data_IF_341367632327
#
_entry.id   IF_341367632327
#
_cell.length_a   1.000
_cell.length_b   1.000
_cell.length_c   1.000
_cell.angle_alpha   90.00
_cell.angle_beta   90.00
_cell.angle_gamma   90.00
#
_symmetry.space_group_name_H-M   'P 1'
#
loop_
_entity.id
_entity.type
_entity.pdbx_description
1 polymer ?
#
# COMPACT_ATOMS: atom_id res chain seq x y z
N UNK A 1 24.38 65.70 10.95
CA UNK A 1 23.06 66.21 10.81
C UNK A 1 23.13 64.61 9.73
N UNK A 2 21.49 63.97 10.75
CA UNK A 2 21.02 63.17 9.54
C UNK A 2 21.39 61.77 8.84
N UNK A 3 21.71 60.58 9.58
CA UNK A 3 21.59 59.35 9.17
C UNK A 3 20.28 59.20 8.21
N UNK A 4 20.21 58.70 7.08
CA UNK A 4 19.22 57.29 6.99
C UNK A 4 19.31 56.43 5.89
N UNK A 5 19.83 55.50 5.58
CA UNK A 5 20.04 54.54 4.51
C UNK A 5 19.36 53.70 4.90
N UNK A 6 17.89 53.84 4.59
CA UNK A 6 16.82 52.78 4.70
C UNK A 6 16.93 51.39 4.17
N UNK A 7 17.61 50.26 4.93
CA UNK A 7 17.57 49.00 4.67
C UNK A 7 16.57 48.34 4.96
N UNK A 8 15.76 48.34 4.01
CA UNK A 8 14.05 47.33 3.85
C UNK A 8 14.80 45.86 3.91
N UNK A 9 15.69 45.69 4.89
CA UNK A 9 16.00 44.00 5.00
C UNK A 9 14.98 43.07 5.02
N UNK A 10 14.01 42.80 3.88
CA UNK A 10 13.01 41.66 3.97
C UNK A 10 13.65 40.22 4.30
N UNK A 11 14.30 39.82 5.07
CA UNK A 11 14.27 37.98 5.32
C UNK A 11 13.26 37.75 5.58
N UNK A 12 13.03 37.28 4.08
CA UNK A 12 12.13 36.11 4.25
C UNK A 12 12.63 34.64 4.27
N UNK A 13 12.65 34.37 5.89
CA UNK A 13 13.46 33.15 6.43
C UNK A 13 12.50 32.27 5.97
N UNK A 14 12.63 31.27 5.58
CA UNK A 14 11.81 30.10 4.28
C UNK A 14 12.23 29.36 5.41
N UNK A 15 11.48 28.87 6.35
CA UNK A 15 11.31 27.99 6.80
C UNK A 15 10.92 26.47 6.20
N UNK A 16 12.41 26.06 6.37
CA UNK A 16 12.24 24.51 5.62
C UNK A 16 10.82 24.10 6.05
N UNK A 17 9.94 23.93 5.33
CA UNK A 17 8.94 22.63 5.83
C UNK A 17 9.65 21.47 6.04
N UNK A 18 9.61 21.54 7.27
CA UNK A 18 9.39 20.01 7.74
C UNK A 18 8.47 19.28 7.56
N UNK A 19 8.44 18.29 6.60
CA UNK A 19 7.52 17.05 6.01
C UNK A 19 6.75 16.59 7.60
N UNK A 20 5.77 16.92 7.78
CA UNK A 20 5.05 16.28 9.03
C UNK A 20 5.32 15.11 9.33
N UNK A 21 6.37 14.13 9.98
CA UNK A 21 6.49 12.67 9.40
C UNK A 21 5.21 11.86 10.38
N UNK A 22 5.06 11.17 9.75
CA UNK A 22 4.17 9.98 9.99
C UNK A 22 4.32 9.37 11.79
N UNK A 23 3.21 9.75 12.26
CA UNK A 23 3.90 9.05 13.54
C UNK A 23 2.29 8.28 13.63
N UNK A 24 2.29 6.67 13.35
CA UNK A 24 1.23 5.82 14.07
C UNK A 24 1.27 4.88 15.21
N UNK A 25 0.27 5.20 15.93
CA UNK A 25 -0.04 4.32 16.86
C UNK A 25 -1.27 3.16 16.69
N UNK A 26 -0.95 2.16 16.87
CA UNK A 26 -2.05 0.88 17.17
C UNK A 26 -1.97 0.27 18.45
N UNK A 27 -3.01 -0.24 18.63
CA UNK A 27 -3.13 -1.01 20.22
C UNK A 27 -3.50 -2.24 19.59
N UNK A 28 -2.69 -3.82 19.50
CA UNK A 28 -4.00 -4.80 19.59
C UNK A 28 -4.43 -5.44 20.87
N UNK A 29 -5.72 -6.30 20.57
CA UNK A 29 -6.57 -7.09 21.98
C UNK A 29 -5.57 -7.48 22.59
N UNK A 30 -4.30 -8.15 22.13
CA UNK A 30 -3.40 -8.27 22.99
C UNK A 30 -2.47 -7.65 23.51
N UNK A 31 -2.50 -6.56 24.02
CA UNK A 31 -2.01 -5.27 24.45
C UNK A 31 -0.53 -4.98 23.74
N UNK A 32 -0.18 -5.46 22.19
CA UNK A 32 0.77 -5.18 21.64
C UNK A 32 0.92 -3.70 21.14
N UNK A 33 1.94 -2.56 21.83
CA UNK A 33 2.27 -1.53 21.48
C UNK A 33 2.71 -1.26 20.28
N UNK A 34 2.30 -0.65 19.44
CA UNK A 34 2.92 -0.46 17.57
C UNK A 34 2.81 0.93 17.14
N UNK A 35 4.10 1.39 17.00
CA UNK A 35 4.63 2.67 16.97
C UNK A 35 5.36 2.70 15.57
N UNK A 36 4.93 3.90 14.81
CA UNK A 36 5.60 3.56 13.67
C UNK A 36 5.98 5.63 13.56
N UNK A 37 7.50 5.64 13.61
CA UNK A 37 8.18 6.59 13.31
C UNK A 37 9.11 6.66 12.30
N UNK A 38 9.09 7.57 11.65
CA UNK A 38 10.11 7.75 10.48
C UNK A 38 10.46 6.45 9.69
N UNK A 39 9.36 5.80 8.78
CA UNK A 39 10.21 4.77 8.41
C UNK A 39 10.43 3.51 9.18
N UNK A 40 9.96 3.42 10.98
CA UNK A 40 10.57 2.64 11.31
C UNK A 40 9.39 2.46 12.28
N UNK A 41 9.27 1.16 12.37
CA UNK A 41 8.18 0.02 12.91
C UNK A 41 8.81 -0.30 14.65
N UNK A 42 8.07 0.26 15.64
CA UNK A 42 8.51 -0.48 17.05
C UNK A 42 7.31 -1.02 17.42
N UNK A 43 7.49 -2.57 17.92
CA UNK A 43 6.38 -3.43 18.26
C UNK A 43 6.96 -3.15 20.10
N UNK A 44 6.37 -3.05 21.13
CA UNK A 44 6.59 -2.72 22.15
C UNK A 44 7.92 -2.61 23.08
N UNK A 45 8.05 -0.79 22.22
CA UNK A 45 9.51 -0.38 22.24
C UNK A 45 10.55 -0.93 21.32
N UNK A 46 10.55 -2.18 21.18
CA UNK A 46 11.58 -3.00 20.45
C UNK A 46 11.45 -2.34 19.03
N UNK A 47 12.92 -1.98 18.13
CA UNK A 47 12.51 -1.66 16.80
C UNK A 47 12.42 -3.30 15.76
N UNK A 48 12.04 -3.14 14.95
CA UNK A 48 11.74 -4.88 14.60
C UNK A 48 11.39 -4.36 12.72
N UNK A 49 11.41 -3.31 12.39
CA UNK A 49 11.45 -2.87 11.13
C UNK A 49 11.94 -1.67 10.43
N UNK A 50 12.86 -1.05 9.57
CA UNK A 50 13.05 -0.12 8.70
C UNK A 50 12.89 0.16 7.57
N UNK A 51 12.02 1.03 6.78
CA UNK A 51 11.78 0.83 5.59
C UNK A 51 13.54 1.49 5.10
N UNK A 52 13.59 0.69 3.92
CA UNK A 52 14.95 1.08 3.18
C UNK A 52 15.06 2.48 2.03
N UNK A 53 15.51 2.68 1.26
CA UNK A 53 15.61 3.02 -0.18
C UNK A 53 14.66 4.54 -0.05
N UNK A 54 14.94 5.41 0.77
CA UNK A 54 14.37 6.66 1.46
C UNK A 54 12.30 6.46 0.76
N UNK A 55 11.64 5.49 0.83
CA UNK A 55 10.63 4.87 1.39
C UNK A 55 10.59 5.61 2.60
N UNK A 56 8.18 6.08 2.39
CA UNK A 56 8.19 6.30 3.50
C UNK A 56 6.73 5.83 4.09
N UNK A 57 6.18 5.73 4.83
CA UNK A 57 5.00 5.46 5.30
C UNK A 57 4.16 6.78 5.15
N UNK A 58 3.13 6.44 4.51
CA UNK A 58 1.83 7.63 4.42
C UNK A 58 1.23 7.71 5.03
N UNK A 59 0.64 8.73 5.94
CA UNK A 59 -0.63 9.29 6.41
C UNK A 59 -1.53 8.79 6.00
N UNK A 60 -2.78 7.52 6.21
CA UNK A 60 -3.58 7.17 5.25
C UNK A 60 -4.48 6.68 5.88
N UNK A 61 -6.01 6.67 5.80
CA UNK A 61 -7.09 6.05 6.01
C UNK A 61 -7.01 4.30 5.59
N UNK A 62 -5.93 3.65 4.99
CA UNK A 62 -5.99 2.49 4.99
C UNK A 62 -4.64 1.81 5.47
N UNK A 63 -3.96 2.77 6.40
CA UNK A 63 -2.98 2.30 7.62
C UNK A 63 -4.13 1.84 8.47
N UNK A 64 -4.32 0.44 8.64
CA UNK A 64 -4.83 -0.68 9.97
C UNK A 64 -4.63 -1.12 10.70
N UNK A 65 -4.70 -2.03 12.09
CA UNK A 65 -4.78 -3.05 12.12
C UNK A 65 -5.52 -4.10 12.29
N UNK A 66 -5.83 -5.40 11.72
CA UNK A 66 -6.70 -6.08 11.24
C UNK A 66 -6.32 -7.71 12.60
N UNK A 67 -7.30 -7.62 12.77
CA UNK A 67 -7.23 -9.08 13.70
C UNK A 67 -8.07 -10.00 13.45
N UNK A 68 -7.42 -11.60 12.99
CA UNK A 68 -8.62 -12.43 12.71
C UNK A 68 -7.43 -13.56 12.86
N UNK A 69 -8.76 -14.77 13.25
CA UNK A 69 -8.31 -16.20 13.82
C UNK A 69 -6.61 -15.68 14.70
N UNK A 70 -6.87 -15.01 15.80
CA UNK A 70 -6.18 -15.01 16.74
C UNK A 70 -4.55 -14.37 16.41
N UNK A 71 -4.35 -13.69 15.19
CA UNK A 71 -3.51 -12.80 14.33
C UNK A 71 -3.82 -12.06 14.09
N UNK A 72 -2.72 -10.79 13.98
CA UNK A 72 -2.27 -9.41 13.83
C UNK A 72 -1.68 -9.34 12.91
N UNK A 73 -2.72 -8.56 12.04
CA UNK A 73 -2.08 -8.21 10.58
C UNK A 73 -2.28 -6.33 10.89
N UNK A 74 -0.95 -5.64 10.49
CA UNK A 74 -0.92 -4.11 10.35
C UNK A 74 -0.63 -4.20 8.74
N UNK A 75 -1.24 -2.94 8.39
CA UNK A 75 -1.22 -2.68 6.90
C UNK A 75 -0.94 -1.09 6.75
N UNK A 76 0.27 -0.96 6.15
CA UNK A 76 1.10 0.29 6.19
C UNK A 76 0.74 0.60 4.65
N UNK A 77 0.52 1.97 4.50
CA UNK A 77 0.59 2.50 3.13
C UNK A 77 2.36 3.11 2.75
N UNK A 78 2.83 2.87 1.67
CA UNK A 78 4.39 3.73 1.61
C UNK A 78 3.95 3.76 -0.01
N UNK A 79 4.69 5.09 0.16
CA UNK A 79 5.22 6.00 -0.84
C UNK A 79 6.68 5.24 -0.97
N UNK A 80 7.02 4.86 -2.48
CA UNK A 80 8.35 4.62 -2.86
C UNK A 80 8.98 5.73 -3.91
N UNK A 81 8.32 6.15 -4.17
CA UNK A 81 8.73 7.61 -5.87
C UNK A 81 7.15 7.68 -6.35
N UNK A 82 7.41 8.06 -7.50
CA UNK A 82 6.23 8.60 -8.67
C UNK A 82 5.29 7.40 -9.14
N UNK A 83 3.87 7.96 -8.29
CA UNK A 83 2.62 7.09 -8.70
C UNK A 83 2.46 6.30 -8.38
N UNK A 84 2.89 5.28 -7.59
CA UNK A 84 3.01 3.89 -7.24
C UNK A 84 3.03 3.95 -5.92
N UNK A 85 1.80 3.45 -5.04
CA UNK A 85 1.33 3.30 -4.09
C UNK A 85 1.37 1.99 -3.62
N UNK A 86 2.01 1.09 -2.33
CA UNK A 86 1.66 -0.24 -1.99
C UNK A 86 1.02 -0.22 -1.15
N UNK A 87 0.58 -0.86 -1.03
CA UNK A 87 0.14 -1.22 1.08
C UNK A 87 1.44 -2.66 1.09
N UNK A 88 2.26 -2.10 2.11
CA UNK A 88 2.92 -3.36 2.82
C UNK A 88 1.81 -4.23 3.86
N UNK A 89 2.08 -5.44 4.10
CA UNK A 89 1.02 -6.49 5.02
C UNK A 89 2.00 -6.62 5.59
N UNK A 90 2.38 -6.57 7.47
CA UNK A 90 3.10 -6.79 8.31
C UNK A 90 2.20 -8.20 9.29
N UNK A 91 3.14 -8.96 9.54
CA UNK A 91 2.34 -10.16 10.62
C UNK A 91 3.20 -9.65 11.68
N UNK A 92 1.95 -9.20 12.82
CA UNK A 92 3.14 -8.71 14.21
C UNK A 92 2.59 -9.69 15.27
N UNK A 93 3.93 -10.53 15.72
CA UNK A 93 3.90 -11.42 16.78
C UNK A 93 4.93 -11.14 17.62
N UNK A 94 4.35 -11.17 19.18
CA UNK A 94 5.34 -10.68 20.54
C UNK A 94 5.40 -9.56 20.20
N UNK A 95 6.49 -9.23 20.33
CA UNK A 95 7.12 -7.81 19.63
C UNK A 95 7.75 -7.70 18.59
N UNK A 96 7.81 -8.40 17.56
CA UNK A 96 8.19 -8.02 15.95
C UNK A 96 6.95 -8.42 14.72
N UNK A 97 7.30 -7.47 14.05
CA UNK A 97 6.49 -7.05 13.09
C UNK A 97 7.49 -7.45 11.49
N UNK A 98 6.82 -8.23 11.01
CA UNK A 98 7.34 -9.17 10.06
C UNK A 98 6.33 -9.04 8.76
N UNK A 99 7.49 -8.55 7.53
CA UNK A 99 6.65 -7.91 5.96
C UNK A 99 6.34 -9.17 5.65
N UNK A 100 4.82 -9.50 5.36
CA UNK A 100 4.82 -10.63 4.57
C UNK A 100 3.51 -10.51 3.44
N UNK A 101 3.64 -9.38 3.00
CA UNK A 101 3.42 -9.01 1.58
C UNK A 101 3.39 -7.77 1.64
N UNK A 102 3.35 -7.23 -0.37
CA UNK A 102 3.27 -6.06 -0.83
C UNK A 102 1.98 -5.97 -1.43
N UNK A 103 0.72 -5.07 -2.18
CA UNK A 103 -0.19 -5.10 -2.83
C UNK A 103 -0.09 -3.81 -3.20
N UNK A 104 -1.01 -4.09 -4.31
CA UNK A 104 -1.53 -2.34 -4.46
C UNK A 104 -2.36 -1.69 -3.80
N UNK A 105 -2.03 -0.49 -2.95
CA UNK A 105 -2.60 0.46 -2.25
C UNK A 105 -4.20 0.49 -2.77
N UNK A 106 -5.10 0.13 -1.55
CA UNK A 106 -6.65 0.08 -2.25
C UNK A 106 -6.74 -0.10 -0.71
N UNK A 107 -8.68 0.34 -0.30
CA UNK A 107 -9.22 0.46 0.62
C UNK A 107 -9.19 -1.30 1.27
N UNK A 108 -9.01 -1.71 2.06
CA UNK A 108 -9.46 -3.23 2.86
C UNK A 108 -10.89 -2.74 3.29
N UNK A 109 -11.91 -3.87 2.62
CA UNK A 109 -12.96 -4.30 2.82
C UNK A 109 -13.34 -5.32 2.43
N UNK A 110 -14.35 -5.66 3.04
CA UNK A 110 -15.49 -7.20 2.39
C UNK A 110 -16.42 -6.67 0.58
N UNK A 111 -15.56 -7.02 -0.29
CA UNK A 111 -15.82 -6.67 -2.06
C UNK A 111 -16.99 -7.28 -2.45
N UNK A 112 -16.91 -8.45 -2.12
CA UNK A 112 -17.68 -10.10 -2.70
C UNK A 112 -18.82 -10.65 -1.90
N UNK A 113 -18.61 -9.93 -0.38
CA UNK A 113 -19.84 -10.08 0.67
C UNK A 113 -19.90 -10.83 0.96
N UNK A 114 -18.68 -12.23 1.59
CA UNK A 114 -18.43 -13.06 1.54
C UNK A 114 -18.11 -13.23 3.86
N UNK A 115 -18.42 -11.66 4.11
CA UNK A 115 -17.51 -11.36 5.65
C UNK A 115 -16.42 -11.75 5.59
N UNK A 116 -15.36 -11.91 4.49
CA UNK A 116 -13.75 -11.59 4.68
C UNK A 116 -13.45 -10.21 4.43
N UNK A 117 -12.65 -10.03 4.38
CA UNK A 117 -11.95 -8.76 4.48
C UNK A 117 -10.76 -8.71 2.78
N UNK A 118 -10.94 -7.99 1.90
CA UNK A 118 -9.62 -8.03 0.85
C UNK A 118 -9.21 -6.80 1.05
N UNK A 119 -8.02 -7.19 0.37
CA UNK A 119 -7.17 -6.25 -0.13
C UNK A 119 -6.07 -6.59 -1.63
N UNK A 120 -6.18 -5.09 -2.01
CA UNK A 120 -5.30 -5.78 -3.21
C UNK A 120 -5.99 -4.52 -4.59
N UNK A 121 -5.45 -4.92 -5.84
CA UNK A 121 -6.15 -4.39 -6.94
C UNK A 121 -5.04 -4.65 -8.16
N UNK A 122 -5.05 -3.77 -9.29
CA UNK A 122 -4.07 -3.77 -10.13
C UNK A 122 -3.49 -2.21 -10.11
N UNK A 123 -2.26 -2.77 -10.56
CA UNK A 123 -1.36 -1.33 -11.10
C UNK A 123 -2.12 -0.68 -12.61
N UNK A 124 -1.63 0.58 -12.41
CA UNK A 124 -2.12 1.10 -13.48
C UNK A 124 -1.01 1.28 -14.59
N UNK A 125 -1.30 0.94 -15.81
CA UNK A 125 -0.33 0.94 -16.32
C UNK A 125 0.02 2.10 -18.09
N UNK A 126 0.32 2.50 -18.75
CA UNK A 126 0.51 3.32 -19.72
C UNK A 126 -0.59 3.01 -20.75
N UNK A 127 -1.88 2.82 -21.66
CA UNK A 127 -2.40 2.42 -22.79
C UNK A 127 -1.63 1.65 -23.68
N UNK A 128 -2.21 0.12 -24.10
CA UNK A 128 -1.51 0.12 -25.20
C UNK A 128 -1.64 0.51 -26.72
N UNK A 129 -0.47 1.11 -27.58
CA UNK A 129 -0.38 1.57 -28.36
C UNK A 129 -1.95 1.10 -29.99
N UNK A 130 -2.03 0.01 -29.66
CA UNK A 130 -3.08 -0.50 -30.75
C UNK A 130 -4.58 -0.29 -30.07
N UNK A 131 -5.43 -0.09 -31.31
CA UNK A 131 -6.96 0.33 -30.48
C UNK A 131 -7.80 -0.66 -30.05
N UNK A 132 -7.48 -1.76 -30.63
CA UNK A 132 -7.77 -3.70 -30.45
C UNK A 132 -7.16 -4.25 -29.33
N UNK A 133 -6.09 -3.82 -28.89
CA UNK A 133 -5.33 -4.64 -28.06
C UNK A 133 -5.38 -3.56 -26.06
N UNK A 134 -4.90 -4.44 -25.55
CA UNK A 134 -4.74 -4.15 -24.00
C UNK A 134 -3.32 -4.96 -23.38
N UNK A 135 -2.58 -4.14 -22.63
CA UNK A 135 -1.86 -5.01 -21.60
C UNK A 135 -2.77 -5.64 -20.61
N UNK A 136 -2.72 -7.09 -20.44
CA UNK A 136 -3.25 -7.72 -19.17
C UNK A 136 -2.62 -7.56 -17.88
N UNK A 137 -3.34 -6.52 -17.28
CA UNK A 137 -2.66 -6.65 -15.70
C UNK A 137 -3.35 -6.86 -15.02
N UNK A 138 -3.56 -7.77 -14.02
CA UNK A 138 -4.21 -8.36 -13.97
C UNK A 138 -4.50 -7.94 -12.41
N UNK A 139 -5.66 -7.41 -12.13
CA UNK A 139 -6.63 -7.41 -10.68
C UNK A 139 -6.04 -8.61 -9.63
N UNK A 140 -5.24 -8.64 -8.60
CA UNK A 140 -4.80 -9.41 -7.79
C UNK A 140 -5.38 -8.90 -6.06
N UNK A 141 -6.04 -9.55 -5.68
CA UNK A 141 -6.96 -9.57 -4.49
C UNK A 141 -6.34 -10.42 -3.72
N UNK A 142 -5.95 -10.36 -2.16
CA UNK A 142 -5.62 -10.85 -1.08
C UNK A 142 -6.89 -10.98 0.04
N UNK A 143 -7.67 -12.08 0.35
CA UNK A 143 -8.34 -12.02 1.71
C UNK A 143 -7.74 -12.94 3.32
N UNK A 144 -8.28 -11.78 3.97
CA UNK A 144 -7.81 -12.21 5.50
C UNK A 144 -9.02 -13.25 6.09
N UNK A 145 -8.36 -14.30 5.84
CA UNK A 145 -9.18 -15.37 6.74
C UNK A 145 -8.17 -16.48 7.28
N UNK A 146 -8.98 -16.94 8.54
CA UNK A 146 -8.49 -18.37 9.54
C UNK A 146 -7.23 -17.60 10.22
N UNK A 147 -6.90 -16.31 10.17
CA UNK A 147 -5.52 -15.90 10.36
C UNK A 147 -4.36 -15.87 9.60
N UNK A 148 -4.58 -16.23 8.62
CA UNK A 148 -3.87 -16.23 7.21
C UNK A 148 -4.34 -14.49 6.16
N UNK A 149 -3.21 -14.30 5.45
CA UNK A 149 -3.44 -13.40 4.22
C UNK A 149 -3.15 -14.38 2.66
N UNK A 150 -4.35 -14.96 1.96
CA UNK A 150 -3.77 -15.84 0.57
C UNK A 150 -4.50 -15.00 -0.31
N UNK A 151 -3.81 -15.40 -1.14
CA UNK A 151 -4.51 -15.20 -2.62
C UNK A 151 -6.26 -15.52 -2.82
N UNK A 152 -7.25 -14.60 -3.34
CA UNK A 152 -8.55 -15.15 -3.48
C UNK A 152 -8.81 -15.28 -4.92
N UNK A 153 -8.99 -16.41 -4.56
CA UNK A 153 -8.30 -16.82 -6.32
C UNK A 153 -10.04 -16.61 -6.89
N UNK A 154 -11.28 -16.68 -6.42
CA UNK A 154 -12.05 -17.02 -7.08
C UNK A 154 -12.90 -15.55 -7.30
N UNK A 155 -12.66 -14.38 -6.84
CA UNK A 155 -12.68 -12.94 -6.74
C UNK A 155 -11.93 -12.67 -7.25
N UNK A 156 -10.79 -12.90 -7.71
CA UNK A 156 -10.05 -12.56 -8.62
C UNK A 156 -10.24 -13.28 -10.44
N UNK A 157 -10.77 -14.69 -10.51
CA UNK A 157 -11.06 -14.58 -11.43
C UNK A 157 -12.39 -14.24 -12.03
N UNK A 158 -13.32 -14.03 -11.12
CA UNK A 158 -14.49 -13.25 -11.14
C UNK A 158 -14.00 -11.47 -11.57
N UNK A 159 -13.47 -10.88 -11.07
CA UNK A 159 -13.27 -9.67 -11.47
C UNK A 159 -11.92 -9.44 -12.63
N UNK A 160 -11.45 -10.19 -13.25
CA UNK A 160 -10.77 -10.33 -14.32
C UNK A 160 -11.01 -10.91 -15.98
N UNK A 161 -11.85 -11.70 -15.33
CA UNK A 161 -12.92 -11.75 -16.38
C UNK A 161 -14.02 -11.01 -16.91
N UNK A 162 -14.38 -10.29 -15.84
CA UNK A 162 -15.42 -9.24 -15.69
C UNK A 162 -14.43 -8.03 -16.41
N UNK A 163 -13.28 -7.61 -16.28
CA UNK A 163 -12.55 -6.59 -16.63
C UNK A 163 -11.93 -7.08 -18.40
N UNK A 164 -11.27 -8.08 -18.07
CA UNK A 164 -10.78 -8.87 -20.00
C UNK A 164 -11.47 -9.75 -20.44
N UNK A 165 -12.48 -10.35 -20.04
CA UNK A 165 -12.69 -11.37 -20.66
C UNK A 165 -12.38 -12.75 -20.33
N UNK A 166 -11.12 -12.70 -19.57
CA UNK A 166 -10.29 -14.05 -19.53
C UNK A 166 -9.52 -13.83 -18.15
N UNK A 167 -9.18 -14.97 -17.65
CA UNK A 167 -8.30 -14.94 -16.16
C UNK A 167 -7.15 -15.66 -16.42
N UNK A 168 -5.98 -14.89 -17.15
CA UNK A 168 -4.92 -15.82 -17.41
C UNK A 168 -4.13 -16.33 -15.85
N UNK A 169 -3.33 -17.34 -15.63
CA UNK A 169 -2.66 -17.55 -14.72
C UNK A 169 -0.88 -17.17 -14.96
N UNK A 170 -0.49 -17.45 -16.33
CA UNK A 170 0.02 -16.21 -16.81
C UNK A 170 0.80 -15.53 -17.37
N UNK A 171 0.91 -14.58 -16.43
CA UNK A 171 1.17 -12.84 -16.79
C UNK A 171 1.86 -12.05 -17.61
N UNK A 172 3.30 -12.83 -17.84
CA UNK A 172 4.56 -12.14 -18.34
C UNK A 172 4.75 -12.68 -19.37
N UNK A 173 5.14 -12.12 -20.71
CA UNK A 173 5.98 -12.68 -21.73
C UNK A 173 6.87 -11.57 -22.13
N UNK A 174 7.98 -12.29 -22.28
CA UNK A 174 9.17 -11.62 -22.45
C UNK A 174 9.53 -9.99 -21.71
N UNK A 175 9.17 -10.27 -20.37
CA UNK A 175 9.49 -9.68 -19.28
C UNK A 175 8.17 -8.21 -19.11
N UNK A 176 7.52 -8.53 -20.20
CA UNK A 176 6.18 -7.48 -20.01
C UNK A 176 5.15 -8.12 -20.21
N UNK A 177 3.96 -7.61 -19.65
CA UNK A 177 2.21 -7.87 -19.37
C UNK A 177 1.94 -8.24 -21.05
N UNK A 178 1.34 -9.71 -20.54
CA UNK A 178 0.77 -10.41 -22.18
C UNK A 178 -0.17 -9.06 -22.93
N UNK A 179 -0.18 -9.32 -23.84
CA UNK A 179 -1.26 -8.10 -24.75
C UNK A 179 -2.27 -9.38 -25.18
N UNK A 180 -3.35 -8.77 -25.17
CA UNK A 180 -4.50 -9.30 -25.22
C UNK A 180 -5.76 -8.56 -25.61
N UNK A 181 -6.93 -9.29 -26.98
CA UNK A 181 -7.59 -8.58 -27.34
C UNK A 181 -8.68 -7.48 -26.50
N UNK A 182 -8.77 -6.43 -27.33
CA UNK A 182 -9.62 -5.47 -25.75
C UNK A 182 -10.83 -6.28 -26.22
N UNK A 183 -11.83 -6.47 -24.44
CA UNK A 183 -12.76 -6.89 -24.28
C UNK A 183 -13.86 -6.26 -25.02
N UNK A 184 -14.80 -6.70 -25.77
CA UNK A 184 -15.93 -6.14 -26.12
C UNK A 184 -16.95 -5.91 -24.99
N UNK A 185 -17.13 -5.01 -24.52
CA UNK A 185 -18.07 -4.39 -23.42
C UNK A 185 -19.03 -3.97 -23.85
#
# INVERSE_FOLDING_TARGET
MKLKLRHCLLAFITLPAFGQKSNFHFVSTKNQQININKGTIFVNGNRTYLLSNGAEFLDSRRNKLIENGGNVFLFLEVSRGADVKDLIIFSVNNSKADSIGNVVSSDIRDYDHDQNLEVGGAYTVAPYPAADSVYYVPYIYYEIVKGRVVLDEEYNEKINKKKYGVWLKDLIEDGKYKVIPKPKH
#
